data_IF_188017013749
#
_entry.id   IF_188017013749
#
_cell.length_a   1.000
_cell.length_b   1.000
_cell.length_c   1.000
_cell.angle_alpha   90.00
_cell.angle_beta   90.00
_cell.angle_gamma   90.00
#
_symmetry.space_group_name_H-M   'P 1'
#
loop_
_entity.id
_entity.type
_entity.pdbx_description
1 polymer ?
#
# COMPACT_ATOMS: atom_id res chain seq x y z
N UNK A 1 -40.38 10.52 -50.17
CA UNK A 1 -39.42 11.07 -48.88
C UNK A 1 -39.99 9.43 -47.97
N UNK A 2 -38.69 8.77 -47.91
CA UNK A 2 -38.87 7.48 -47.01
C UNK A 2 -38.03 7.66 -45.92
N UNK A 3 -38.87 8.08 -44.39
CA UNK A 3 -38.10 8.37 -43.45
C UNK A 3 -36.76 7.59 -43.11
N UNK A 4 -35.73 8.02 -43.02
CA UNK A 4 -34.50 6.62 -42.50
C UNK A 4 -34.64 6.90 -40.99
N UNK A 5 -35.20 5.17 -40.10
CA UNK A 5 -35.07 5.06 -38.82
C UNK A 5 -34.15 4.81 -39.11
N UNK A 6 -33.34 5.81 -37.59
CA UNK A 6 -31.73 4.70 -37.53
C UNK A 6 -32.30 3.44 -36.62
N UNK A 7 -31.13 2.49 -37.22
CA UNK A 7 -30.67 1.06 -36.85
C UNK A 7 -30.28 0.97 -35.26
N UNK A 8 -30.53 0.33 -34.62
CA UNK A 8 -30.46 -0.05 -33.51
C UNK A 8 -30.09 0.74 -32.09
N UNK A 9 -30.73 0.40 -31.01
CA UNK A 9 -30.73 1.23 -30.01
C UNK A 9 -29.73 1.81 -29.66
N UNK A 10 -29.29 2.39 -29.13
CA UNK A 10 -27.95 3.28 -28.67
C UNK A 10 -27.20 2.64 -27.54
N UNK A 11 -25.75 2.06 -27.62
CA UNK A 11 -25.16 1.68 -26.77
C UNK A 11 -25.31 2.63 -25.62
N UNK A 12 -25.32 2.28 -24.55
CA UNK A 12 -25.79 3.13 -23.10
C UNK A 12 -24.22 3.95 -23.46
N UNK A 13 -24.97 5.55 -23.19
CA UNK A 13 -23.80 6.44 -23.23
C UNK A 13 -22.97 6.27 -21.72
N UNK A 14 -21.95 5.99 -21.80
CA UNK A 14 -20.88 6.29 -20.70
C UNK A 14 -21.55 7.20 -19.65
N UNK A 15 -21.98 6.58 -18.67
CA UNK A 15 -22.07 7.60 -17.59
C UNK A 15 -21.53 8.18 -17.18
N UNK A 16 -20.30 8.04 -17.00
CA UNK A 16 -18.97 8.58 -16.62
C UNK A 16 -18.31 9.85 -17.98
N UNK A 17 -17.14 10.48 -17.87
CA UNK A 17 -16.46 11.51 -18.51
C UNK A 17 -15.17 10.74 -18.63
N UNK A 18 -14.39 10.05 -17.73
CA UNK A 18 -13.54 9.79 -17.75
C UNK A 18 -13.19 7.98 -16.40
N UNK A 19 -12.92 7.32 -17.45
CA UNK A 19 -12.23 5.99 -17.03
C UNK A 19 -10.60 5.77 -16.91
N UNK A 20 -10.70 5.79 -15.31
CA UNK A 20 -9.20 5.44 -14.52
C UNK A 20 -8.78 4.58 -14.50
N UNK A 21 -7.60 3.83 -15.07
CA UNK A 21 -7.44 2.27 -14.92
C UNK A 21 -6.15 2.60 -13.35
N UNK A 22 -6.88 1.63 -12.47
CA UNK A 22 -5.92 1.37 -11.12
C UNK A 22 -5.55 0.06 -11.54
N UNK A 23 -3.90 0.05 -11.39
CA UNK A 23 -3.23 -1.21 -11.68
C UNK A 23 -2.62 -1.44 -10.63
N UNK A 24 -2.58 -2.73 -10.44
CA UNK A 24 -2.20 -3.31 -8.81
C UNK A 24 -1.47 -4.44 -9.43
N UNK A 25 -0.50 -4.81 -9.13
CA UNK A 25 0.60 -5.55 -9.07
C UNK A 25 0.66 -6.69 -7.68
N UNK A 26 0.52 -6.36 -6.45
CA UNK A 26 0.64 -6.63 -5.57
C UNK A 26 -0.41 -6.24 -4.41
N UNK A 27 -0.36 -6.99 -2.99
CA UNK A 27 -1.00 -6.96 -1.66
C UNK A 27 -1.23 -5.54 -1.44
N UNK A 28 -0.23 -4.41 -1.04
CA UNK A 28 0.05 -3.45 -0.70
C UNK A 28 -0.53 -2.00 -1.41
N UNK A 29 -0.12 -2.70 -2.81
CA UNK A 29 -1.12 -1.64 -4.03
C UNK A 29 -2.33 -1.65 -3.92
N UNK A 30 -2.81 -2.41 -3.86
CA UNK A 30 -4.33 -2.86 -3.60
C UNK A 30 -5.12 -1.76 -2.00
N UNK A 31 -4.12 -2.55 -1.24
CA UNK A 31 -4.47 -1.59 -0.05
C UNK A 31 -4.66 0.05 -0.17
N UNK A 32 -3.94 0.43 -0.67
CA UNK A 32 -3.61 1.88 -1.30
C UNK A 32 -4.68 2.24 -2.67
N UNK A 33 -5.20 1.26 -3.12
CA UNK A 33 -6.29 1.93 -4.84
C UNK A 33 -7.24 1.63 -4.76
N UNK A 34 -7.53 0.83 -3.68
CA UNK A 34 -9.02 -0.05 -3.39
C UNK A 34 -9.73 1.01 -2.74
N UNK A 35 -9.32 1.86 -1.60
CA UNK A 35 -10.21 2.82 -1.23
C UNK A 35 -10.46 4.23 -2.31
N UNK A 36 -9.71 4.76 -3.43
CA UNK A 36 -9.73 5.69 -4.12
C UNK A 36 -10.57 5.09 -5.31
N UNK A 37 -10.43 4.19 -5.58
CA UNK A 37 -11.27 2.86 -6.69
C UNK A 37 -13.15 3.61 -6.04
N UNK A 38 -13.04 3.21 -4.50
CA UNK A 38 -14.36 3.30 -3.93
C UNK A 38 -14.80 5.32 -4.19
N UNK A 39 -13.48 5.83 -3.57
CA UNK A 39 -14.07 6.83 -4.40
C UNK A 39 -14.58 7.46 -5.18
N UNK A 40 -13.80 7.27 -6.38
CA UNK A 40 -14.15 7.73 -8.03
C UNK A 40 -15.51 6.94 -8.28
N UNK A 41 -15.86 5.70 -7.88
CA UNK A 41 -17.07 4.92 -8.15
C UNK A 41 -18.21 5.76 -7.49
N UNK A 42 -17.73 6.51 -6.42
CA UNK A 42 -19.04 7.82 -5.29
C UNK A 42 -19.10 9.02 -6.20
N UNK A 43 -18.08 9.42 -7.50
CA UNK A 43 -18.23 10.44 -8.23
C UNK A 43 -19.04 10.24 -9.64
N UNK A 44 -19.47 11.49 -9.75
CA UNK A 44 -20.20 11.37 -11.11
C UNK A 44 -19.81 11.50 -12.19
N UNK A 45 -18.49 11.52 -12.48
CA UNK A 45 -17.58 12.11 -13.50
C UNK A 45 -16.26 11.42 -13.88
N UNK A 46 -16.44 10.69 -12.68
CA UNK A 46 -14.85 9.48 -13.08
C UNK A 46 -15.24 8.03 -12.19
N UNK A 47 -15.06 7.31 -13.01
CA UNK A 47 -15.05 5.88 -12.49
C UNK A 47 -13.53 5.24 -12.89
N UNK A 48 -13.68 4.25 -11.66
CA UNK A 48 -12.52 3.17 -11.50
C UNK A 48 -12.63 2.35 -12.23
N UNK A 49 -11.94 1.92 -12.65
CA UNK A 49 -11.36 0.11 -13.26
C UNK A 49 -10.37 -0.29 -13.10
N UNK A 50 -10.62 -1.46 -12.09
CA UNK A 50 -9.10 -2.31 -11.28
C UNK A 50 -9.02 -2.90 -12.12
N UNK A 51 -7.88 -2.89 -12.21
CA UNK A 51 -6.93 -4.23 -12.42
C UNK A 51 -5.94 -4.93 -11.73
N UNK A 52 -6.54 -5.92 -11.78
CA UNK A 52 -5.32 -7.04 -10.68
C UNK A 52 -4.29 -8.07 -11.79
N UNK A 53 -2.82 -7.59 -11.76
CA UNK A 53 -2.13 -8.00 -12.52
C UNK A 53 -0.67 -8.42 -11.64
N UNK A 54 0.59 -8.95 -12.57
CA UNK A 54 1.56 -8.89 -11.71
C UNK A 54 2.06 -10.72 -11.81
N UNK A 55 2.94 -10.65 -10.59
CA UNK A 55 3.43 -11.82 -10.91
C UNK A 55 2.26 -13.37 -10.39
N UNK A 56 1.77 -12.66 -9.37
CA UNK A 56 0.28 -13.63 -8.83
C UNK A 56 -0.83 -12.86 -8.77
N UNK A 57 -1.38 -12.23 -9.84
CA UNK A 57 -2.85 -11.89 -10.14
C UNK A 57 -4.01 -12.28 -9.27
N UNK A 58 -4.17 -13.74 -9.49
CA UNK A 58 -5.51 -13.88 -8.28
C UNK A 58 -5.21 -13.94 -6.79
N UNK A 59 -3.85 -13.50 -6.11
CA UNK A 59 -3.79 -13.25 -4.68
C UNK A 59 -4.26 -11.72 -4.88
N UNK A 60 -3.67 -10.97 -5.89
CA UNK A 60 -3.99 -9.19 -5.89
C UNK A 60 -5.64 -9.07 -6.25
N UNK A 61 -6.37 -10.06 -6.95
CA UNK A 61 -8.02 -10.13 -7.03
C UNK A 61 -8.46 -10.48 -5.64
N UNK A 62 -7.92 -11.75 -5.25
CA UNK A 62 -8.40 -12.04 -3.75
C UNK A 62 -8.61 -10.59 -2.47
N UNK A 63 -7.31 -9.68 -2.98
CA UNK A 63 -7.16 -8.91 -2.17
C UNK A 63 -7.90 -7.81 -2.38
N UNK A 64 -8.34 -7.15 -3.77
CA UNK A 64 -9.39 -6.08 -3.99
C UNK A 64 -11.10 -6.70 -3.37
N UNK A 65 -11.19 -7.77 -3.43
CA UNK A 65 -12.44 -8.50 -3.28
C UNK A 65 -12.04 -8.49 -1.26
N UNK A 66 -11.64 -8.52 -0.79
CA UNK A 66 -11.32 -8.51 0.43
C UNK A 66 -11.42 -7.17 1.51
N UNK A 67 -11.23 -6.41 0.40
CA UNK A 67 -11.36 -4.95 0.92
C UNK A 67 -12.70 -4.39 0.10
N UNK A 68 -13.36 -5.11 -0.37
CA UNK A 68 -15.12 -4.85 -1.30
C UNK A 68 -14.93 -4.02 -2.44
N UNK A 69 -14.17 -4.20 -2.85
CA UNK A 69 -14.01 -3.58 -4.54
C UNK A 69 -13.49 -4.64 -5.53
N UNK A 70 -14.11 -5.41 -6.14
CA UNK A 70 -13.99 -6.75 -6.49
C UNK A 70 -13.00 -6.10 -7.64
N UNK A 71 -11.96 -6.91 -8.58
CA UNK A 71 -11.38 -6.56 -9.49
C UNK A 71 -12.38 -6.36 -11.01
N UNK A 72 -11.81 -5.35 -11.85
CA UNK A 72 -12.93 -5.30 -13.18
C UNK A 72 -12.38 -6.18 -14.17
N UNK A 73 -11.03 -6.29 -14.11
CA UNK A 73 -10.34 -6.94 -14.55
C UNK A 73 -8.96 -7.90 -14.44
N UNK A 74 -8.99 -9.19 -14.52
CA UNK A 74 -8.08 -10.28 -13.79
C UNK A 74 -7.15 -10.49 -15.14
N UNK A 75 -5.61 -10.07 -15.10
CA UNK A 75 -4.97 -10.58 -15.95
C UNK A 75 -3.99 -11.58 -15.84
N UNK A 76 -4.58 -12.76 -16.04
CA UNK A 76 -4.25 -14.01 -15.60
C UNK A 76 -2.47 -13.93 -16.80
N UNK A 77 -1.76 -14.14 -16.25
CA UNK A 77 -0.44 -14.68 -16.92
C UNK A 77 -0.47 -16.04 -17.61
N UNK A 78 -0.26 -16.71 -18.88
CA UNK A 78 -0.81 -17.13 -19.69
C UNK A 78 0.34 -18.83 -19.00
N UNK A 79 1.55 -17.95 -19.47
CA UNK A 79 2.85 -18.94 -18.46
C UNK A 79 3.30 -18.49 -17.36
N UNK A 80 3.66 -19.39 -16.17
CA UNK A 80 4.27 -19.25 -15.18
C UNK A 80 5.76 -18.09 -15.68
N UNK A 81 5.57 -17.11 -15.23
CA UNK A 81 6.96 -15.83 -15.70
C UNK A 81 8.46 -16.75 -14.81
N UNK A 82 8.79 -16.56 -15.97
CA UNK A 82 10.80 -16.98 -15.47
C UNK A 82 10.53 -16.15 -14.24
N UNK A 83 11.45 -16.76 -13.40
CA UNK A 83 11.60 -15.15 -11.86
C UNK A 83 12.34 -14.46 -12.36
N UNK A 84 13.15 -13.88 -13.15
CA UNK A 84 14.13 -13.20 -13.39
C UNK A 84 13.16 -11.97 -13.91
N UNK A 85 13.61 -11.03 -13.32
CA UNK A 85 13.19 -9.61 -13.24
C UNK A 85 12.44 -9.13 -14.54
N UNK A 86 13.73 -8.92 -15.10
CA UNK A 86 13.60 -8.86 -16.76
C UNK A 86 12.53 -9.45 -17.66
N UNK A 87 12.14 -10.66 -17.45
CA UNK A 87 11.32 -11.51 -18.12
C UNK A 87 9.50 -11.49 -17.63
N UNK A 88 9.85 -10.96 -16.19
CA UNK A 88 8.70 -10.71 -15.99
C UNK A 88 7.91 -8.87 -16.55
N UNK A 89 8.84 -8.55 -16.52
CA UNK A 89 8.76 -6.72 -17.05
C UNK A 89 8.29 -6.58 -18.41
N UNK A 90 9.07 -7.49 -19.06
CA UNK A 90 8.76 -8.26 -20.45
C UNK A 90 7.61 -8.46 -20.83
N UNK A 91 7.16 -9.24 -20.17
CA UNK A 91 5.81 -10.23 -20.08
C UNK A 91 4.34 -9.08 -19.85
N UNK A 92 4.90 -8.46 -18.26
CA UNK A 92 4.04 -7.47 -17.82
C UNK A 92 3.81 -6.06 -19.10
N UNK A 93 4.84 -5.53 -19.70
CA UNK A 93 4.79 -4.84 -20.90
C UNK A 93 3.73 -5.09 -21.56
N UNK A 94 4.20 -6.20 -22.66
CA UNK A 94 2.91 -6.48 -23.71
C UNK A 94 1.61 -6.74 -23.26
N UNK A 95 1.20 -7.34 -21.76
CA UNK A 95 -0.20 -7.35 -21.57
C UNK A 95 -0.69 -6.31 -21.36
N UNK A 96 0.09 -4.99 -20.32
CA UNK A 96 -0.30 -3.96 -19.99
C UNK A 96 -0.59 -3.09 -21.32
N UNK A 97 0.18 -3.11 -22.47
CA UNK A 97 0.12 -3.02 -23.85
C UNK A 97 -1.38 -3.14 -24.33
N UNK A 98 -1.32 -4.68 -24.11
CA UNK A 98 -2.79 -5.19 -24.73
C UNK A 98 -3.82 -4.68 -24.05
N UNK A 99 -4.20 -4.26 -22.50
CA UNK A 99 -4.80 -4.11 -21.99
C UNK A 99 -5.58 -2.34 -22.17
N UNK A 100 -4.61 -1.53 -22.20
CA UNK A 100 -4.44 -0.02 -22.71
C UNK A 100 -5.16 -0.02 -24.12
N UNK A 101 -4.89 -0.82 -25.12
CA UNK A 101 -5.96 -0.97 -26.31
C UNK A 101 -7.06 -0.85 -25.78
N UNK A 102 -7.09 -2.13 -25.14
CA UNK A 102 -8.53 -2.53 -25.09
C UNK A 102 -9.60 -1.94 -24.58
N UNK A 103 -8.69 -0.83 -23.50
CA UNK A 103 -9.64 0.11 -22.65
C UNK A 103 -9.65 1.50 -23.00
N UNK A 104 -9.17 1.74 -23.40
CA UNK A 104 -8.92 3.17 -24.12
C UNK A 104 -8.91 4.10 -22.61
N UNK A 105 -8.31 4.04 -21.72
CA UNK A 105 -8.64 4.52 -20.31
C UNK A 105 -8.71 6.45 -20.57
N UNK A 106 -8.89 7.24 -20.08
CA UNK A 106 -8.48 8.56 -19.81
C UNK A 106 -7.43 8.66 -19.25
N UNK A 107 -6.84 7.85 -18.04
CA UNK A 107 -5.52 8.09 -17.39
C UNK A 107 -5.11 6.20 -16.83
N UNK A 108 -3.93 6.50 -16.27
CA UNK A 108 -3.64 5.33 -15.28
C UNK A 108 -2.87 5.80 -14.00
N UNK A 109 -3.06 5.07 -12.95
CA UNK A 109 -3.10 5.35 -11.94
C UNK A 109 -2.45 4.49 -11.45
N UNK A 110 -1.39 4.29 -10.60
CA UNK A 110 -0.30 3.46 -10.33
C UNK A 110 0.26 3.94 -8.76
N UNK A 111 0.31 3.02 -7.82
CA UNK A 111 0.78 3.26 -6.71
C UNK A 111 2.35 2.75 -6.37
N UNK A 112 3.49 3.43 -5.69
CA UNK A 112 4.40 3.13 -5.23
C UNK A 112 5.83 3.20 -6.34
N UNK A 113 6.22 2.27 -6.04
CA UNK A 113 7.67 1.84 -6.76
C UNK A 113 8.10 0.21 -7.64
N UNK A 114 7.23 -0.49 -7.16
CA UNK A 114 6.88 -1.82 -7.94
C UNK A 114 7.24 -1.98 -9.28
N UNK A 115 7.69 -2.97 -9.75
CA UNK A 115 7.68 -3.76 -10.95
C UNK A 115 6.69 -2.92 -11.85
N UNK A 116 5.48 -3.89 -11.20
CA UNK A 116 4.19 -3.18 -11.56
C UNK A 116 3.41 -1.92 -12.07
N UNK A 117 3.97 -1.25 -11.18
CA UNK A 117 3.75 0.57 -11.35
C UNK A 117 4.85 0.81 -12.44
N UNK A 118 5.90 0.36 -12.27
CA UNK A 118 7.01 1.00 -13.30
C UNK A 118 6.46 0.41 -14.52
N UNK A 119 6.53 -0.49 -14.93
CA UNK A 119 6.24 -0.88 -16.28
C UNK A 119 4.57 0.08 -16.87
N UNK A 120 3.43 -0.12 -15.89
CA UNK A 120 2.59 0.50 -15.84
C UNK A 120 2.70 2.03 -16.88
N UNK A 121 3.52 2.72 -15.47
CA UNK A 121 3.38 4.28 -16.12
C UNK A 121 4.13 3.91 -17.71
N UNK A 122 5.41 3.13 -17.89
CA UNK A 122 6.11 3.51 -19.23
C UNK A 122 5.48 3.12 -20.20
N UNK A 123 4.20 1.99 -20.20
CA UNK A 123 3.38 1.70 -21.20
C UNK A 123 2.37 2.58 -21.39
N UNK A 124 1.86 3.27 -20.30
CA UNK A 124 0.25 4.09 -20.27
C UNK A 124 1.28 5.78 -20.79
N UNK A 125 2.50 6.17 -20.97
CA UNK A 125 3.47 7.29 -20.95
C UNK A 125 3.60 6.96 -23.01
N UNK A 126 3.99 5.86 -23.17
CA UNK A 126 4.60 5.51 -24.58
C UNK A 126 3.06 5.90 -26.02
N UNK A 127 1.84 5.31 -24.82
CA UNK A 127 0.53 5.07 -25.55
C UNK A 127 -0.10 6.73 -25.28
N UNK A 128 0.79 8.24 -24.82
CA UNK A 128 0.07 9.28 -24.41
C UNK A 128 -0.63 9.41 -23.41
N UNK A 129 -1.46 8.33 -22.53
CA UNK A 129 -2.31 8.01 -21.59
C UNK A 129 -1.45 9.15 -20.34
N UNK A 130 -2.17 9.85 -19.82
CA UNK A 130 -1.61 10.24 -18.57
C UNK A 130 -1.24 9.47 -17.29
N UNK A 131 -0.04 9.50 -16.93
CA UNK A 131 0.10 8.84 -15.55
C UNK A 131 -0.67 9.46 -14.31
N UNK A 132 -0.74 8.95 -13.83
CA UNK A 132 -1.20 9.54 -11.64
C UNK A 132 -0.74 8.66 -10.85
N UNK A 133 0.62 9.10 -10.33
CA UNK A 133 1.14 8.40 -9.61
C UNK A 133 0.65 8.69 -7.83
N UNK A 134 0.46 7.82 -6.84
CA UNK A 134 0.74 7.82 -5.68
C UNK A 134 2.00 7.66 -5.22
N UNK A 135 2.73 8.28 -4.55
CA UNK A 135 3.64 7.75 -3.68
C UNK A 135 3.63 7.54 -2.04
N UNK A 136 3.92 6.88 -1.22
CA UNK A 136 4.35 6.72 -0.06
C UNK A 136 5.54 6.36 0.48
N UNK A 137 6.31 6.68 1.66
CA UNK A 137 6.92 6.24 1.89
C UNK A 137 8.48 7.17 2.17
N UNK A 138 9.21 7.10 2.18
CA UNK A 138 10.78 8.35 2.24
C UNK A 138 11.59 8.16 0.94
N UNK A 139 11.49 8.83 0.16
CA UNK A 139 12.59 9.39 -0.66
C UNK A 139 14.23 8.79 -0.20
N UNK A 140 14.58 7.90 -0.83
CA UNK A 140 16.81 7.39 -0.50
C UNK A 140 17.30 8.68 -1.58
N UNK A 141 18.38 8.66 -1.28
CA UNK A 141 19.61 9.24 -2.19
C UNK A 141 20.22 8.42 -3.14
N UNK A 142 19.62 6.53 -2.70
CA UNK A 142 20.72 5.74 -2.62
C UNK A 142 19.98 4.41 -3.82
N UNK A 143 19.66 5.00 -5.02
CA UNK A 143 19.07 4.07 -6.54
C UNK A 143 19.07 2.74 -5.93
N UNK A 144 19.86 2.34 -4.96
CA UNK A 144 20.04 0.95 -4.61
C UNK A 144 18.97 0.50 -3.30
N UNK A 145 18.84 1.12 -2.56
CA UNK A 145 18.00 1.20 -1.36
C UNK A 145 16.95 1.93 -1.53
N UNK A 146 15.37 1.00 -1.38
CA UNK A 146 15.05 0.21 -1.53
C UNK A 146 15.07 -0.11 -3.02
N UNK A 147 16.03 -1.90 -3.47
CA UNK A 147 16.54 -2.44 -4.50
C UNK A 147 15.07 -3.10 -4.95
N UNK A 148 14.28 -3.02 -6.32
CA UNK A 148 14.52 -1.80 -7.18
C UNK A 148 13.78 -0.68 -6.98
N UNK A 149 13.08 -0.62 -5.85
CA UNK A 149 11.97 0.79 -5.85
C UNK A 149 12.21 1.60 -5.75
N UNK A 150 13.65 2.05 -5.30
CA UNK A 150 14.09 3.59 -5.82
C UNK A 150 14.26 4.47 -7.07
N UNK A 151 14.76 3.28 -7.48
CA UNK A 151 14.87 3.66 -9.19
C UNK A 151 13.50 3.63 -9.85
N UNK A 152 12.62 2.58 -9.51
CA UNK A 152 11.40 2.84 -10.06
C UNK A 152 10.72 3.67 -9.95
N UNK A 153 10.43 4.06 -8.45
CA UNK A 153 10.18 5.29 -8.27
C UNK A 153 10.62 6.72 -8.91
N UNK A 154 11.49 7.08 -8.86
CA UNK A 154 11.98 8.01 -9.77
C UNK A 154 11.60 7.85 -11.30
N UNK A 155 11.71 6.98 -12.15
CA UNK A 155 11.43 6.79 -13.61
C UNK A 155 9.96 7.23 -13.51
N UNK A 156 8.90 6.62 -12.82
CA UNK A 156 7.58 6.51 -12.52
C UNK A 156 7.04 8.22 -12.57
N UNK A 157 8.04 8.82 -11.23
CA UNK A 157 7.98 10.33 -10.97
C UNK A 157 8.15 11.41 -12.33
N UNK A 158 9.03 10.82 -13.22
CA UNK A 158 9.56 11.88 -14.22
C UNK A 158 8.75 11.46 -15.51
N UNK A 159 7.69 10.49 -15.29
CA UNK A 159 6.67 10.14 -16.03
C UNK A 159 4.73 10.86 -16.29
N UNK A 160 5.10 10.93 -14.70
CA UNK A 160 3.69 10.93 -14.34
C UNK A 160 2.96 12.68 -14.75
N UNK A 161 2.17 12.39 -14.69
CA UNK A 161 1.30 13.76 -15.00
C UNK A 161 0.70 14.57 -13.79
N UNK A 162 0.76 14.17 -13.06
CA UNK A 162 0.20 14.05 -11.39
C UNK A 162 0.66 13.44 -10.64
N UNK A 163 1.16 14.05 -9.90
CA UNK A 163 2.57 13.50 -8.64
C UNK A 163 1.39 13.68 -7.24
N UNK A 164 0.76 12.71 -6.52
CA UNK A 164 0.44 12.95 -5.52
C UNK A 164 1.36 11.78 -4.60
N UNK A 165 1.20 12.18 -2.88
CA UNK A 165 2.51 12.33 -1.98
C UNK A 165 1.24 11.91 -0.79
N UNK A 166 1.52 10.88 0.25
CA UNK A 166 1.07 11.11 1.88
C UNK A 166 1.20 11.91 2.55
N UNK A 167 2.25 12.56 2.27
CA UNK A 167 2.87 13.30 3.40
C UNK A 167 4.14 13.96 2.91
N UNK A 168 4.78 14.62 4.16
CA UNK A 168 5.98 15.36 4.00
C UNK A 168 7.06 14.17 3.96
N UNK A 169 7.39 13.64 3.14
CA UNK A 169 8.27 12.29 2.63
C UNK A 169 9.86 12.49 2.31
N UNK A 170 9.86 14.10 2.28
CA UNK A 170 11.22 14.38 1.58
C UNK A 170 11.72 14.54 0.08
N UNK A 171 10.28 14.59 -0.49
CA UNK A 171 10.61 14.25 -1.88
C UNK A 171 10.51 15.37 -2.79
N UNK A 172 10.99 16.82 -1.75
CA UNK A 172 11.10 18.54 -2.22
C UNK A 172 11.63 18.48 -3.64
N UNK A 173 12.66 18.00 -3.46
CA UNK A 173 13.24 18.09 -4.85
C UNK A 173 12.97 17.04 -6.22
N UNK A 174 12.20 15.86 -6.17
CA UNK A 174 11.85 14.85 -6.52
C UNK A 174 10.62 14.94 -7.48
N UNK A 175 9.42 15.95 -6.25
CA UNK A 175 8.39 15.62 -6.59
C UNK A 175 7.89 17.39 -7.65
N UNK A 176 7.99 16.98 -8.90
CA UNK A 176 8.04 17.99 -10.21
C UNK A 176 6.93 19.04 -9.90
N UNK A 177 6.33 20.24 -10.32
CA UNK A 177 5.73 21.41 -10.11
C UNK A 177 4.03 20.80 -9.98
N UNK A 178 3.35 19.55 -10.25
CA UNK A 178 2.79 19.35 -9.82
C UNK A 178 2.48 18.39 -8.47
N UNK A 179 2.73 18.26 -7.71
CA UNK A 179 3.13 17.42 -6.54
C UNK A 179 1.97 18.16 -5.72
N UNK A 180 1.06 17.00 -5.35
CA UNK A 180 -0.07 17.49 -4.51
C UNK A 180 -0.15 16.39 -3.36
N UNK A 181 -0.15 17.11 -2.34
CA UNK A 181 0.02 16.37 -0.88
C UNK A 181 -1.53 15.83 -0.35
N UNK A 182 -1.83 14.54 -0.67
CA UNK A 182 -3.50 13.99 -0.37
C UNK A 182 -3.40 13.43 1.46
N UNK A 183 -2.41 13.02 1.69
CA UNK A 183 -2.79 12.37 2.88
C UNK A 183 -2.43 10.52 2.41
N UNK A 184 -2.50 9.59 3.90
CA UNK A 184 -2.46 8.35 3.59
C UNK A 184 -3.88 7.45 2.66
N UNK A 185 -3.82 7.02 2.03
CA UNK A 185 -4.98 6.25 1.23
C UNK A 185 -5.40 5.14 2.42
N UNK A 186 -4.29 4.29 2.71
CA UNK A 186 -5.02 3.23 3.65
C UNK A 186 -5.90 3.52 4.39
N UNK A 187 -7.11 2.86 4.74
CA UNK A 187 -8.20 2.94 5.75
C UNK A 187 -8.16 1.63 6.12
N UNK A 188 -8.75 2.21 7.75
CA UNK A 188 -8.85 0.67 8.44
C UNK A 188 -10.33 0.61 8.07
N UNK A 189 -10.94 0.05 7.14
CA UNK A 189 -11.97 -0.23 6.68
C UNK A 189 -12.68 -0.82 8.46
N UNK A 190 -13.77 -0.58 8.61
CA UNK A 190 -14.49 -1.17 9.80
C UNK A 190 -15.72 -2.62 9.03
N UNK A 191 -14.18 -3.62 9.07
CA UNK A 191 -15.14 -5.09 8.31
C UNK A 191 -15.90 -5.60 9.58
N UNK A 192 -16.46 -6.55 8.77
CA UNK A 192 -17.79 -7.47 10.01
C UNK A 192 -17.09 -8.31 10.67
N UNK A 193 -17.81 -9.05 11.91
CA UNK A 193 -17.04 -9.35 12.94
C UNK A 193 -16.52 -11.00 13.18
N UNK A 194 -16.58 -11.42 11.58
CA UNK A 194 -16.12 -12.84 11.29
C UNK A 194 -14.85 -12.73 10.97
N UNK A 195 -13.74 -11.73 11.65
CA UNK A 195 -12.55 -12.18 10.91
C UNK A 195 -12.01 -13.29 12.16
N UNK A 196 -10.43 -13.55 11.86
CA UNK A 196 -10.29 -14.50 12.95
C UNK A 196 -9.47 -13.80 13.97
N UNK A 197 -8.48 -12.95 14.00
CA UNK A 197 -8.27 -11.77 14.99
C UNK A 197 -9.26 -10.86 15.76
N UNK A 198 -10.92 -10.73 15.25
CA UNK A 198 -11.58 -9.52 15.63
C UNK A 198 -11.72 -9.32 17.16
N UNK A 199 -11.67 -10.93 17.74
CA UNK A 199 -11.65 -10.68 19.39
C UNK A 199 -10.04 -10.48 20.13
N UNK A 200 -8.97 -10.28 19.23
CA UNK A 200 -8.09 -9.82 19.42
C UNK A 200 -7.58 -8.15 19.73
N UNK A 201 -8.50 -8.16 18.13
CA UNK A 201 -8.40 -6.82 18.23
C UNK A 201 -8.91 -5.80 18.97
N UNK A 202 -10.56 -6.58 19.65
CA UNK A 202 -11.49 -5.80 20.11
C UNK A 202 -10.50 -5.87 21.57
N UNK A 203 -9.76 -6.76 22.09
CA UNK A 203 -9.10 -6.81 23.68
C UNK A 203 -8.11 -5.92 23.44
N UNK A 204 -7.32 -5.68 22.53
CA UNK A 204 -6.04 -4.90 22.52
C UNK A 204 -6.54 -3.52 22.45
N UNK A 205 -7.54 -3.29 21.87
CA UNK A 205 -8.25 -1.60 21.76
C UNK A 205 -9.51 -1.23 22.83
N UNK A 206 -9.36 -2.15 24.00
CA UNK A 206 -10.15 -1.72 25.29
C UNK A 206 -8.90 -1.91 26.55
N UNK A 207 -7.73 -1.15 26.15
CA UNK A 207 -6.90 -1.52 27.18
C UNK A 207 -5.99 -2.61 27.82
N UNK A 208 -6.39 -3.48 26.77
CA UNK A 208 -6.14 -5.12 27.31
C UNK A 208 -4.43 -5.30 26.92
N UNK A 209 -4.06 -6.25 26.24
CA UNK A 209 -2.52 -6.51 26.15
C UNK A 209 -2.06 -5.22 24.96
N UNK A 210 -0.63 -4.99 24.91
CA UNK A 210 -0.08 -4.53 23.99
C UNK A 210 0.48 -5.55 23.19
N UNK A 211 0.28 -5.35 21.70
CA UNK A 211 0.16 -6.43 20.86
C UNK A 211 1.55 -6.03 19.68
N UNK A 212 2.39 -6.79 19.66
CA UNK A 212 3.55 -6.95 18.88
C UNK A 212 3.31 -8.25 17.51
N UNK A 213 3.07 -7.36 16.38
CA UNK A 213 3.02 -7.83 14.87
C UNK A 213 4.40 -7.80 14.15
N UNK A 214 5.27 -9.27 13.93
CA UNK A 214 5.89 -9.70 13.57
C UNK A 214 5.33 -10.32 12.07
N UNK A 215 6.34 -9.98 11.16
CA UNK A 215 6.37 -10.07 9.49
C UNK A 215 7.70 -10.84 8.97
N UNK A 216 7.60 -12.07 8.66
CA UNK A 216 9.35 -12.12 8.54
C UNK A 216 9.20 -13.13 7.45
N UNK A 217 9.72 -12.90 6.19
CA UNK A 217 10.00 -13.53 5.15
C UNK A 217 11.18 -14.03 4.85
N UNK A 218 12.33 -12.99 5.05
CA UNK A 218 13.87 -13.37 4.79
C UNK A 218 14.41 -14.28 5.85
N UNK A 219 15.06 -15.26 5.48
CA UNK A 219 16.08 -16.60 6.25
C UNK A 219 17.01 -15.67 7.55
N UNK A 220 17.51 -14.65 7.14
CA UNK A 220 18.33 -13.43 7.69
C UNK A 220 17.78 -13.00 9.01
N UNK A 221 16.32 -12.98 8.83
CA UNK A 221 15.47 -12.39 9.89
C UNK A 221 15.09 -13.77 11.25
N UNK A 222 15.65 -15.19 11.41
CA UNK A 222 15.10 -15.48 11.67
C UNK A 222 15.77 -15.87 13.21
N UNK A 223 17.11 -14.85 13.61
CA UNK A 223 17.31 -13.65 15.02
C UNK A 223 16.57 -13.33 15.64
N UNK A 224 15.23 -13.12 14.65
CA UNK A 224 13.93 -12.29 15.44
C UNK A 224 13.25 -13.29 16.45
N UNK A 225 12.95 -14.22 15.52
CA UNK A 225 12.24 -15.28 16.05
C UNK A 225 12.42 -16.19 17.28
N UNK A 226 13.83 -16.14 17.14
CA UNK A 226 14.27 -16.43 18.09
C UNK A 226 14.40 -16.04 19.30
N UNK A 227 14.52 -14.48 19.53
CA UNK A 227 14.28 -13.70 20.80
C UNK A 227 12.66 -13.62 21.00
N UNK A 228 11.87 -14.03 20.48
CA UNK A 228 10.13 -13.78 20.68
C UNK A 228 9.99 -14.42 22.14
N UNK A 229 10.56 -15.77 22.33
CA UNK A 229 10.29 -16.15 23.72
C UNK A 229 10.83 -15.35 24.56
N UNK A 230 11.59 -15.11 25.04
CA UNK A 230 12.57 -14.47 25.74
C UNK A 230 11.85 -12.74 26.57
N UNK A 231 11.08 -11.60 24.98
CA UNK A 231 10.54 -10.75 25.49
C UNK A 231 9.27 -11.10 25.84
N UNK A 232 8.61 -12.22 25.54
CA UNK A 232 7.25 -12.35 26.35
C UNK A 232 7.26 -13.22 28.02
N UNK A 233 8.54 -13.56 27.92
CA UNK A 233 9.33 -14.01 29.16
C UNK A 233 9.20 -13.02 30.25
N UNK A 234 9.31 -11.88 29.60
CA UNK A 234 9.86 -10.60 30.29
C UNK A 234 9.13 -9.45 30.04
N UNK A 235 8.40 -9.74 28.91
CA UNK A 235 6.96 -8.56 29.38
C UNK A 235 5.36 -8.87 29.35
N UNK A 236 4.92 -9.08 30.62
CA UNK A 236 3.41 -10.03 30.63
C UNK A 236 2.46 -9.65 30.00
N UNK A 237 2.61 -8.33 29.70
CA UNK A 237 1.55 -7.33 29.13
C UNK A 237 1.56 -7.33 27.47
N UNK A 238 2.48 -8.20 26.84
CA UNK A 238 2.06 -7.68 25.70
C UNK A 238 1.87 -9.39 25.33
N UNK A 239 1.03 -9.27 24.05
CA UNK A 239 0.78 -10.60 23.04
C UNK A 239 1.30 -10.57 21.59
N UNK A 240 1.88 -11.62 21.17
CA UNK A 240 2.80 -11.46 19.96
C UNK A 240 1.88 -12.40 18.39
N UNK A 241 1.80 -11.97 17.41
CA UNK A 241 1.39 -12.21 16.42
C UNK A 241 2.22 -12.48 15.17
N UNK A 242 2.79 -13.48 14.59
CA UNK A 242 3.53 -13.83 14.10
C UNK A 242 3.14 -14.43 12.44
N UNK A 243 3.74 -13.67 11.49
CA UNK A 243 3.01 -14.20 10.04
C UNK A 243 4.36 -14.18 9.33
N UNK A 244 4.01 -14.58 7.60
CA UNK A 244 4.95 -14.68 6.86
C UNK A 244 6.12 -16.12 6.77
N UNK A 245 6.91 -16.07 5.89
CA UNK A 245 6.87 -17.81 5.30
C UNK A 245 8.23 -18.31 6.61
N UNK A 246 8.45 -17.38 7.25
CA UNK A 246 9.37 -17.76 8.77
C UNK A 246 8.35 -18.29 9.66
N UNK A 247 6.93 -18.01 9.83
CA UNK A 247 6.00 -18.66 10.65
C UNK A 247 6.32 -20.09 10.42
N UNK A 248 6.45 -20.80 9.31
CA UNK A 248 6.72 -22.05 9.31
C UNK A 248 7.45 -22.82 9.40
N UNK A 249 8.95 -21.91 10.07
CA UNK A 249 10.33 -22.42 10.18
C UNK A 249 10.22 -22.47 11.70
N UNK A 250 11.57 -24.33 11.54
CA UNK A 250 11.51 -24.23 12.90
C UNK A 250 11.92 -23.44 14.20
N UNK A 251 12.28 -21.95 13.97
CA UNK A 251 12.31 -21.49 15.01
C UNK A 251 11.22 -21.00 15.51
N UNK A 252 10.26 -21.10 14.98
CA UNK A 252 8.86 -20.38 15.50
C UNK A 252 8.48 -21.61 16.73
N UNK A 253 9.01 -22.69 16.26
CA UNK A 253 8.51 -23.96 17.43
C UNK A 253 8.16 -23.20 18.85
N UNK A 254 8.56 -22.68 19.49
CA UNK A 254 8.69 -22.41 20.83
C UNK A 254 7.40 -21.27 21.03
N UNK A 255 7.17 -20.59 20.17
CA UNK A 255 5.81 -19.63 19.92
C UNK A 255 4.62 -20.30 20.19
N UNK A 256 4.58 -21.25 18.97
CA UNK A 256 3.50 -22.38 18.89
C UNK A 256 3.17 -22.92 20.30
N UNK A 257 3.73 -23.40 21.14
CA UNK A 257 3.30 -23.26 22.71
C UNK A 257 3.29 -22.38 23.87
N UNK A 258 3.30 -20.97 22.86
CA UNK A 258 3.23 -19.83 24.09
C UNK A 258 1.86 -19.32 23.92
N UNK A 259 1.35 -19.32 25.51
CA UNK A 259 0.21 -18.95 25.61
C UNK A 259 -0.34 -17.54 24.99
N UNK A 260 0.34 -16.47 25.01
CA UNK A 260 0.44 -15.25 24.02
C UNK A 260 1.10 -14.83 23.06
N UNK A 261 1.66 -16.11 22.27
CA UNK A 261 1.86 -16.31 20.87
C UNK A 261 0.79 -17.04 19.87
N UNK A 262 0.24 -16.11 18.56
CA UNK A 262 0.20 -16.58 17.87
C UNK A 262 0.69 -16.42 15.94
N UNK A 263 0.69 -18.01 15.78
CA UNK A 263 1.58 -18.14 14.58
C UNK A 263 1.01 -18.14 13.65
N UNK A 264 0.91 -17.91 12.47
CA UNK A 264 -0.09 -18.14 11.12
C UNK A 264 1.26 -17.75 9.90
N UNK A 265 0.62 -18.52 8.95
CA UNK A 265 1.35 -18.52 7.49
C UNK A 265 1.32 -17.33 6.76
N UNK A 266 0.19 -17.03 7.23
CA UNK A 266 -0.24 -15.94 6.08
C UNK A 266 -1.62 -15.21 6.40
N UNK A 267 -1.90 -13.77 6.33
CA UNK A 267 -2.74 -13.14 7.05
C UNK A 267 -3.68 -12.66 5.92
N UNK A 268 -4.69 -12.51 5.26
CA UNK A 268 -5.97 -12.09 4.60
C UNK A 268 -5.47 -10.37 4.80
N UNK A 269 -5.38 -9.61 3.55
CA UNK A 269 -5.27 -7.76 3.65
C UNK A 269 -6.09 -7.45 4.98
N UNK A 270 -7.25 -7.44 5.13
CA UNK A 270 -8.07 -7.37 5.54
C UNK A 270 -7.87 -7.05 7.25
N UNK A 271 -7.48 -8.25 7.70
CA UNK A 271 -6.91 -8.84 8.73
C UNK A 271 -5.34 -7.91 8.97
N UNK A 272 -4.73 -8.32 8.30
CA UNK A 272 -3.04 -7.33 8.53
C UNK A 272 -3.52 -5.78 8.76
N UNK A 273 -4.46 -5.29 7.88
CA UNK A 273 -4.51 -3.73 7.99
C UNK A 273 -5.04 -3.82 9.51
N UNK A 274 -5.47 -4.36 9.93
CA UNK A 274 -6.62 -3.98 11.12
C UNK A 274 -5.21 -5.08 12.43
N UNK A 275 -4.60 -5.95 12.09
CA UNK A 275 -4.21 -6.05 13.30
C UNK A 275 -2.76 -4.92 13.17
N UNK A 276 -2.03 -3.87 11.90
CA UNK A 276 -1.40 -3.10 11.67
C UNK A 276 -1.85 -2.06 12.93
N UNK A 277 -3.29 -1.40 12.46
CA UNK A 277 -3.67 -0.52 13.21
C UNK A 277 -3.86 -0.44 15.03
N UNK A 278 -4.01 -2.18 15.19
CA UNK A 278 -4.01 -1.82 16.57
C UNK A 278 -2.90 -2.49 17.05
N UNK A 279 -1.97 -2.82 16.70
CA UNK A 279 -0.01 -3.05 17.14
C UNK A 279 0.20 -1.86 18.22
N UNK A 280 0.92 -2.68 18.73
CA UNK A 280 1.75 -1.48 19.64
C UNK A 280 3.23 -0.98 19.01
N UNK A 281 3.68 -2.17 18.05
CA UNK A 281 4.86 -1.94 17.28
C UNK A 281 4.45 -2.86 16.08
N UNK A 282 5.18 -2.34 14.56
CA UNK A 282 5.38 -3.70 13.68
C UNK A 282 6.86 -3.52 13.97
N UNK A 283 6.97 -5.28 13.50
CA UNK A 283 8.35 -5.60 13.40
C UNK A 283 8.13 -6.49 12.10
N UNK A 284 9.23 -5.93 10.82
CA UNK A 284 8.95 -6.84 9.28
C UNK A 284 10.16 -6.52 8.59
N UNK A 285 10.47 -7.70 7.95
CA UNK A 285 11.64 -7.70 7.07
C UNK A 285 10.93 -7.09 5.56
N UNK A 286 9.93 -6.61 5.43
CA UNK A 286 9.38 -6.21 4.45
C UNK A 286 9.30 -4.69 4.49
N UNK A 287 10.15 -4.13 3.65
CA UNK A 287 9.95 -2.40 3.85
C UNK A 287 8.59 -1.72 3.20
N UNK A 288 7.66 -2.42 2.28
CA UNK A 288 6.21 -1.50 1.84
C UNK A 288 6.01 -1.47 3.22
N UNK A 289 5.76 -2.85 4.00
CA UNK A 289 4.90 -2.85 5.12
C UNK A 289 5.37 -2.19 6.33
N UNK A 290 6.63 -1.72 6.28
CA UNK A 290 6.76 -1.05 7.30
C UNK A 290 7.43 0.58 7.03
N UNK A 291 6.95 0.70 5.52
CA UNK A 291 6.63 2.12 5.45
C UNK A 291 5.17 2.47 5.55
N UNK A 292 4.39 1.49 5.02
CA UNK A 292 2.92 1.38 5.51
C UNK A 292 2.51 1.95 6.89
N UNK A 293 3.19 1.11 7.97
CA UNK A 293 2.54 1.01 9.38
C UNK A 293 2.25 2.61 9.88
N UNK A 294 2.90 3.38 9.95
CA UNK A 294 2.90 5.10 10.49
C UNK A 294 1.47 5.32 10.30
N UNK A 295 1.55 5.41 8.68
CA UNK A 295 0.03 5.15 8.00
C UNK A 295 -1.11 5.12 9.03
N UNK A 296 -1.02 4.06 9.79
CA UNK A 296 -2.47 2.99 10.43
C UNK A 296 -2.18 3.61 11.93
N UNK A 297 -0.96 4.55 12.46
CA UNK A 297 -0.81 5.08 13.75
C UNK A 297 0.02 4.12 14.31
N UNK A 298 1.13 2.87 13.63
CA UNK A 298 1.65 2.37 14.26
C UNK A 298 3.00 2.22 13.68
N UNK A 299 3.90 2.69 15.03
CA UNK A 299 5.69 2.69 14.93
C UNK A 299 6.12 1.26 14.25
N UNK A 300 7.02 1.71 13.64
CA UNK A 300 7.47 0.30 12.75
C UNK A 300 9.09 0.18 13.25
N UNK A 301 9.61 -0.97 13.27
CA UNK A 301 10.99 -1.70 12.97
C UNK A 301 11.01 -2.30 12.02
N UNK A 302 11.85 -1.90 10.92
CA UNK A 302 12.45 -2.48 9.42
C UNK A 302 13.65 -3.52 10.31
N UNK A 303 13.47 -4.87 10.12
CA UNK A 303 14.91 -6.04 10.19
C UNK A 303 15.55 -6.06 8.96
N UNK A 304 16.83 -6.05 9.36
CA UNK A 304 18.02 -6.25 8.24
C UNK A 304 17.71 -5.89 6.86
N UNK A 305 17.22 -4.22 7.39
CA UNK A 305 17.19 -3.47 5.65
C UNK A 305 18.85 -2.64 5.32
N UNK A 306 19.06 -2.17 4.30
CA UNK A 306 20.37 -1.43 3.98
C UNK A 306 19.54 0.02 4.66
N UNK A 307 19.98 0.44 4.62
CA UNK A 307 20.71 1.95 5.47
C UNK A 307 19.32 2.76 5.01
N UNK A 308 18.05 2.81 5.92
CA UNK A 308 17.06 4.05 5.48
C UNK A 308 17.71 5.38 6.15
N UNK A 309 17.79 6.46 5.53
CA UNK A 309 18.00 7.18 5.82
C UNK A 309 17.30 7.86 7.08
N UNK A 310 18.06 8.62 8.30
CA UNK A 310 17.12 9.21 9.34
C UNK A 310 15.54 9.59 9.36
N UNK A 311 14.63 8.43 9.91
CA UNK A 311 13.65 8.58 9.95
C UNK A 311 12.78 9.89 10.80
N UNK A 312 11.92 10.23 10.30
CA UNK A 312 11.18 10.75 11.07
C UNK A 312 10.91 9.77 12.30
N UNK A 313 10.30 10.19 13.63
CA UNK A 313 10.19 9.71 14.69
C UNK A 313 9.47 7.74 14.49
N UNK A 314 8.59 7.58 13.61
CA UNK A 314 8.15 6.82 13.46
C UNK A 314 8.62 5.08 13.05
N UNK A 315 9.48 4.90 11.72
CA UNK A 315 10.53 4.17 11.66
C UNK A 315 11.93 4.00 11.91
N UNK A 316 11.90 2.86 12.44
CA UNK A 316 13.58 2.46 12.76
C UNK A 316 14.08 1.38 12.12
N UNK A 317 15.29 1.36 11.50
CA UNK A 317 16.22 0.63 10.67
C UNK A 317 16.91 -0.32 11.78
N UNK A 318 16.78 -1.39 11.94
CA UNK A 318 17.78 -2.00 12.63
C UNK A 318 18.43 -3.39 12.01
N UNK A 319 19.32 -3.71 12.53
CA UNK A 319 20.18 -4.97 12.10
C UNK A 319 19.63 -6.06 13.25
N UNK A 320 19.72 -7.36 12.84
CA UNK A 320 18.86 -8.04 13.55
C UNK A 320 19.15 -8.53 15.23
N UNK A 321 20.41 -8.38 15.63
CA UNK A 321 20.89 -8.80 16.73
C UNK A 321 20.30 -7.59 18.11
N UNK A 322 20.08 -6.41 17.18
CA UNK A 322 19.64 -5.40 18.10
C UNK A 322 17.98 -5.10 17.85
N UNK A 323 17.08 -5.87 17.49
CA UNK A 323 15.20 -5.66 17.38
C UNK A 323 14.93 -5.95 18.42
N UNK A 324 15.17 -6.63 19.32
CA UNK A 324 14.58 -7.05 20.41
C UNK A 324 14.79 -5.49 21.68
N UNK A 325 15.90 -5.28 21.50
CA UNK A 325 16.52 -3.80 22.19
C UNK A 325 15.40 -2.78 22.11
N UNK A 326 15.33 -2.46 20.77
CA UNK A 326 14.36 -1.40 20.32
C UNK A 326 12.76 -1.87 20.07
N UNK A 327 12.88 -3.18 19.99
CA UNK A 327 11.20 -3.36 19.80
C UNK A 327 11.14 -2.65 21.64
N UNK A 328 11.93 -3.18 22.56
CA UNK A 328 11.63 -2.81 24.18
C UNK A 328 11.06 -1.15 24.33
N UNK A 329 12.56 -0.78 23.64
CA UNK A 329 12.69 0.74 23.96
C UNK A 329 11.48 1.34 23.02
N UNK A 330 10.91 0.90 21.82
CA UNK A 330 9.54 1.24 21.38
C UNK A 330 8.39 1.09 22.05
N UNK A 331 8.18 -0.08 23.08
CA UNK A 331 7.04 -0.44 23.66
C UNK A 331 7.17 0.26 25.34
N UNK A 332 8.68 1.13 25.68
CA UNK A 332 8.60 1.20 27.09
C UNK A 332 8.49 3.32 26.75
N UNK A 333 8.76 3.68 25.55
CA UNK A 333 7.94 4.89 25.00
C UNK A 333 7.20 5.24 25.16
N UNK A 334 6.33 4.60 25.85
CA UNK A 334 4.42 4.62 26.02
C UNK A 334 4.19 6.08 26.07
N UNK A 335 3.88 6.81 25.01
CA UNK A 335 4.06 8.12 25.16
C UNK A 335 4.42 9.24 23.51
N UNK A 336 4.48 8.00 22.61
CA UNK A 336 4.47 7.84 21.32
C UNK A 336 2.91 8.20 20.99
N UNK A 337 2.48 9.55 20.70
CA UNK A 337 1.27 9.38 20.15
C UNK A 337 1.60 8.71 19.06
N UNK A 338 0.28 7.86 18.95
CA UNK A 338 0.62 7.38 17.81
C UNK A 338 -0.28 8.65 16.58
N UNK A 339 1.24 8.58 15.28
CA UNK A 339 0.59 9.59 14.68
C UNK A 339 -1.04 9.32 14.25
N UNK A 340 -1.69 10.44 14.62
CA UNK A 340 -3.29 10.36 14.35
C UNK A 340 -3.58 9.15 13.21
N UNK A 341 -4.09 8.71 13.12
CA UNK A 341 -4.89 7.67 11.88
C UNK A 341 -5.21 9.02 11.10
N UNK A 342 -4.73 8.47 9.79
CA UNK A 342 -5.39 9.37 8.69
C UNK A 342 -6.51 9.80 8.52
N UNK A 343 -6.91 11.13 8.36
CA UNK A 343 -8.19 11.90 8.38
C UNK A 343 -9.47 11.44 8.04
N UNK A 344 -8.75 10.17 7.06
CA UNK A 344 -10.17 9.71 6.34
C UNK A 344 -10.67 10.23 5.12
N UNK A 345 -9.60 11.22 4.50
CA UNK A 345 -10.24 11.89 3.47
C UNK A 345 -9.39 12.08 2.60
N UNK A 346 -8.34 11.01 2.41
CA UNK A 346 -7.32 10.95 1.55
C UNK A 346 -7.08 11.10 -0.22
N UNK A 347 -8.64 9.16 0.08
CA UNK A 347 -8.77 8.98 -1.61
C UNK A 347 -9.93 10.14 -2.00
N UNK A 348 -10.80 11.21 -1.64
CA UNK A 348 -11.74 12.37 -1.73
C UNK A 348 -10.56 13.00 -2.14
N UNK A 349 -9.68 13.35 -1.64
CA UNK A 349 -8.32 14.25 -2.00
C UNK A 349 -7.91 14.07 -3.02
N UNK A 350 -7.73 12.37 -3.88
CA UNK A 350 -6.94 11.74 -5.01
C UNK A 350 -8.11 12.29 -6.18
N UNK A 351 -9.49 11.89 -5.14
CA UNK A 351 -10.38 12.01 -6.61
C UNK A 351 -10.54 13.54 -7.10
N UNK A 352 -10.50 14.86 -6.16
CA UNK A 352 -10.63 16.05 -6.11
C UNK A 352 -9.53 16.28 -7.28
N UNK A 353 -8.02 15.89 -6.79
CA UNK A 353 -6.97 16.16 -7.57
C UNK A 353 -6.97 15.60 -9.01
N UNK A 354 -7.27 14.21 -9.58
CA UNK A 354 -7.86 14.32 -10.87
C UNK A 354 -8.65 14.44 -11.24
N UNK A 355 -9.77 15.06 -10.65
CA UNK A 355 -10.99 15.67 -11.40
C UNK A 355 -10.34 17.01 -11.84
N UNK A 356 -8.88 17.65 -10.60
CA UNK A 356 -8.69 19.19 -11.91
C UNK A 356 -7.58 18.89 -12.84
N UNK A 357 -7.26 17.79 -12.45
CA UNK A 357 -6.48 17.32 -14.06
C UNK A 357 -7.20 17.27 -15.32
N UNK A 358 -8.34 16.57 -14.88
CA UNK A 358 -9.71 16.78 -16.10
C UNK A 358 -10.43 18.40 -16.47
N UNK A 359 -9.81 19.41 -15.75
CA UNK A 359 -10.60 20.25 -15.64
C UNK A 359 -12.07 20.25 -15.08
N UNK A 360 -12.13 19.21 -14.08
CA UNK A 360 -13.81 18.94 -14.00
C UNK A 360 -13.95 19.86 -12.51
N UNK A 361 -12.93 19.77 -11.67
CA UNK A 361 -13.19 21.46 -10.81
C UNK A 361 -12.38 22.45 -10.49
N UNK A 362 -11.94 23.05 -9.69
CA UNK A 362 -11.12 24.37 -9.39
C UNK A 362 -9.56 23.72 -8.83
N UNK A 363 -8.58 24.17 -9.20
CA UNK A 363 -7.20 23.61 -8.04
C UNK A 363 -7.51 23.14 -6.44
N UNK A 364 -6.94 22.25 -6.12
CA UNK A 364 -6.64 21.68 -5.10
C UNK A 364 -5.99 22.44 -4.36
N UNK A 365 -5.03 22.93 -4.79
CA UNK A 365 -4.22 23.88 -4.40
C UNK A 365 -4.90 25.15 -3.52
N UNK A 366 -5.77 25.50 -4.45
CA UNK A 366 -6.56 27.02 -4.22
C UNK A 366 -7.36 27.34 -2.95
N UNK A 367 -7.86 25.64 -2.66
CA UNK A 367 -9.18 25.07 -1.19
C UNK A 367 -8.36 24.31 -0.12
N UNK A 368 -6.92 24.88 0.43
CA UNK A 368 -6.25 23.84 1.10
C UNK A 368 -6.71 24.28 2.11
N UNK A 369 -7.38 22.95 3.07
CA UNK A 369 -7.94 23.30 4.83
C UNK A 369 -6.87 22.87 5.47
N UNK A 370 -5.43 22.65 4.73
CA UNK A 370 -4.39 22.31 6.04
C UNK A 370 -4.06 23.63 6.34
N UNK A 371 -4.01 23.41 8.11
CA UNK A 371 -3.31 24.45 8.94
C UNK A 371 -2.06 24.40 8.40
N UNK A 372 -1.11 25.50 8.25
CA UNK A 372 0.08 25.45 8.38
C UNK A 372 0.66 25.34 9.42
N UNK A 373 1.30 24.48 9.68
CA UNK A 373 1.98 24.40 11.17
C UNK A 373 3.32 25.07 10.76
N UNK A 374 2.69 26.58 11.39
CA UNK A 374 3.93 27.98 11.19
C UNK A 374 3.25 28.33 11.89
N UNK A 375 3.20 28.11 13.72
CA UNK A 375 3.47 28.72 14.64
C UNK A 375 3.67 27.77 15.59
N UNK A 376 4.70 27.56 16.04
CA UNK A 376 4.76 27.76 17.36
C UNK A 376 7.07 27.54 17.45
#
# INVERSE_FOLDING_TARGET
>A
MTEFEPPLGGLPVPEHDHDILLIAGSRPEVARLAPIATAFNDADRIQALTVATGPDPMTVHEAFEALGVPADVTQLLREPPDPQPAAIAALLMTRIDELLVDLDPSAVMVYGGGMTPAVAAQVAFWRQIPVVHLQSGVATDDLLCPFPQEANRRIIGQLASLFLTTGDSGLGSQAGPNAITVGDTMTVNPQPADLRFARLVRRVRANGPRLVLVGLDRPDSLGVLAGLPELLDGEPEIEVVVFGELASHGAAYPLLHHDRATVVRSLPLAELVQLVAASAVLVSDDPELVADAPGLGTPAVLVDGPHVPEPGDSIRSILSPDVMTTVRQVLAAAGITPTPPADGLAAARVEQAVAWMFGLCPSPLLTSPFPSNTEV
#
